data_IF_881455241386
#
_entry.id   IF_881455241386
#
_cell.length_a   1.000
_cell.length_b   1.000
_cell.length_c   1.000
_cell.angle_alpha   90.00
_cell.angle_beta   90.00
_cell.angle_gamma   90.00
#
_symmetry.space_group_name_H-M   'P 1'
#
loop_
_entity.id
_entity.type
_entity.pdbx_description
1 polymer ?
#
# COMPACT_ATOMS: atom_id res chain seq x y z
N UNK A 1 -26.33 -50.30 8.60
CA UNK A 1 -25.42 -49.71 7.56
C UNK A 1 -24.06 -49.78 6.83
N UNK A 2 -23.99 -50.47 5.75
CA UNK A 2 -22.95 -51.02 4.82
C UNK A 2 -21.42 -49.79 4.69
N UNK A 3 -20.70 -50.37 5.17
CA UNK A 3 -19.78 -48.90 4.63
C UNK A 3 -18.78 -49.49 3.25
N UNK A 4 -19.12 -48.00 2.43
CA UNK A 4 -18.64 -48.46 1.02
C UNK A 4 -17.69 -47.18 1.32
N UNK A 5 -15.77 -47.69 0.71
CA UNK A 5 -14.97 -46.70 0.49
C UNK A 5 -15.34 -47.15 -1.00
N UNK A 6 -14.87 -46.07 -2.30
CA UNK A 6 -14.46 -46.35 -2.99
C UNK A 6 -12.89 -46.51 -3.51
N UNK A 7 -12.66 -47.00 -4.49
CA UNK A 7 -11.18 -47.97 -4.91
C UNK A 7 -10.23 -46.81 -5.69
N UNK A 8 -8.67 -47.33 -5.46
CA UNK A 8 -7.59 -46.76 -5.37
C UNK A 8 -7.64 -47.32 -7.16
N UNK A 9 -7.17 -46.30 -8.37
CA UNK A 9 -6.21 -46.43 -9.31
C UNK A 9 -4.80 -46.01 -8.99
N UNK A 10 -4.19 -47.59 -9.14
CA UNK A 10 -2.69 -47.57 -9.19
C UNK A 10 -2.58 -47.05 -10.59
N UNK A 11 -1.93 -46.22 -11.36
CA UNK A 11 -0.92 -46.55 -12.46
C UNK A 11 0.38 -45.87 -11.85
N UNK A 12 1.20 -46.77 -12.65
CA UNK A 12 2.71 -47.24 -11.97
C UNK A 12 3.79 -46.84 -13.14
N UNK A 13 4.88 -46.01 -12.60
CA UNK A 13 6.24 -46.35 -13.71
C UNK A 13 6.26 -44.92 -14.58
N UNK A 14 8.06 -44.50 -14.44
CA UNK A 14 9.28 -45.02 -13.87
C UNK A 14 9.90 -43.60 -14.99
N UNK A 15 11.08 -43.71 -14.15
CA UNK A 15 12.15 -44.26 -14.02
C UNK A 15 13.15 -42.75 -13.41
N UNK A 16 13.87 -42.85 -12.30
CA UNK A 16 15.63 -43.45 -11.73
C UNK A 16 15.98 -41.71 -12.18
N UNK A 17 16.57 -41.29 -10.71
CA UNK A 17 18.17 -41.22 -10.52
C UNK A 17 19.39 -40.30 -11.12
N UNK A 18 19.80 -39.47 -10.26
CA UNK A 18 21.11 -39.95 -9.43
C UNK A 18 21.03 -38.33 -8.69
N UNK A 19 21.79 -38.96 -7.56
CA UNK A 19 22.16 -37.61 -6.22
C UNK A 19 23.45 -38.53 -5.64
N UNK A 20 24.39 -37.75 -6.05
CA UNK A 20 25.20 -38.08 -5.15
C UNK A 20 25.50 -37.35 -4.21
N UNK A 21 26.43 -37.55 -2.44
CA UNK A 21 26.91 -37.18 -1.35
C UNK A 21 28.15 -36.30 -1.47
N UNK A 22 28.43 -35.16 -0.26
CA UNK A 22 29.41 -35.34 0.57
C UNK A 22 30.77 -34.76 -0.19
N UNK A 23 31.34 -34.08 -0.09
CA UNK A 23 32.80 -33.23 0.82
C UNK A 23 33.88 -34.68 1.32
N UNK A 24 35.05 -33.25 1.49
CA UNK A 24 35.77 -31.81 1.27
C UNK A 24 37.22 -32.10 0.99
N UNK A 25 37.93 -30.93 0.98
CA UNK A 25 39.30 -30.56 0.76
C UNK A 25 39.47 -29.47 0.36
N UNK A 26 40.10 -28.21 1.48
CA UNK A 26 40.93 -27.29 1.02
C UNK A 26 41.56 -27.05 -0.16
N UNK A 27 41.72 -25.84 -0.55
CA UNK A 27 42.59 -25.13 -0.17
C UNK A 27 43.24 -23.82 -1.13
N UNK A 28 43.32 -22.91 -0.80
CA UNK A 28 44.15 -21.58 -1.52
C UNK A 28 43.84 -20.38 -1.89
N UNK A 29 43.47 -19.30 -0.52
CA UNK A 29 43.42 -18.19 -0.92
C UNK A 29 44.52 -17.35 -2.48
N UNK A 30 43.19 -16.58 -2.52
CA UNK A 30 43.80 -15.25 -3.44
C UNK A 30 43.13 -14.50 -2.87
N UNK A 31 43.76 -13.52 -2.87
CA UNK A 31 43.42 -12.06 -1.97
C UNK A 31 42.99 -10.97 -3.23
N UNK A 32 42.04 -10.34 -2.89
CA UNK A 32 41.79 -8.82 -3.13
C UNK A 32 41.24 -8.82 -4.56
N UNK A 33 40.60 -7.32 -5.28
CA UNK A 33 39.31 -6.79 -4.66
C UNK A 33 38.73 -6.27 -5.56
N UNK A 34 37.49 -5.64 -4.72
CA UNK A 34 36.84 -4.26 -5.50
C UNK A 34 36.48 -4.39 -7.19
N UNK A 35 34.89 -4.16 -7.04
CA UNK A 35 34.33 -3.65 -8.40
C UNK A 35 34.32 -4.62 -9.57
N UNK A 36 33.50 -5.49 -9.46
CA UNK A 36 32.79 -5.40 -10.78
C UNK A 36 30.79 -5.70 -10.66
N UNK A 37 30.81 -4.14 -10.90
CA UNK A 37 29.26 -3.58 -11.21
C UNK A 37 28.72 -4.45 -12.59
N UNK A 38 27.76 -5.39 -12.13
CA UNK A 38 27.11 -6.22 -12.96
C UNK A 38 25.07 -6.12 -12.85
N UNK A 39 24.68 -4.80 -12.61
CA UNK A 39 23.51 -4.50 -12.13
C UNK A 39 23.00 -5.36 -13.57
N UNK A 40 21.91 -6.51 -13.55
CA UNK A 40 21.21 -6.37 -14.64
C UNK A 40 19.91 -6.12 -14.17
N UNK A 41 19.91 -4.78 -13.97
CA UNK A 41 18.29 -3.93 -14.58
C UNK A 41 17.52 -4.15 -15.44
N UNK A 42 16.67 -4.94 -15.27
CA UNK A 42 15.46 -5.63 -16.39
C UNK A 42 14.69 -4.09 -16.86
N UNK A 43 15.22 -4.08 -18.08
CA UNK A 43 14.90 -3.17 -18.49
C UNK A 43 13.02 -3.29 -19.29
N UNK A 44 12.12 -3.00 -17.90
CA UNK A 44 10.47 -2.94 -18.62
C UNK A 44 10.73 -1.58 -19.98
N UNK A 45 10.34 -2.14 -20.91
CA UNK A 45 9.20 -1.85 -22.03
C UNK A 45 8.33 -1.01 -21.29
N UNK A 46 8.17 0.44 -21.72
CA UNK A 46 7.04 1.09 -21.93
C UNK A 46 7.00 2.46 -22.39
N UNK A 47 6.42 1.89 -23.77
CA UNK A 47 6.32 3.01 -24.82
C UNK A 47 6.22 4.69 -24.21
N UNK A 48 6.97 5.35 -25.00
CA UNK A 48 6.83 6.46 -24.76
C UNK A 48 5.27 7.31 -25.81
N UNK A 49 4.09 7.46 -24.93
CA UNK A 49 3.36 8.48 -25.82
C UNK A 49 3.31 9.66 -25.41
N UNK A 50 4.20 10.69 -25.74
CA UNK A 50 4.33 11.90 -25.71
C UNK A 50 3.00 12.83 -26.27
N UNK A 51 1.86 12.79 -26.23
CA UNK A 51 0.77 13.33 -26.72
C UNK A 51 0.49 14.54 -25.66
N UNK A 52 0.73 15.75 -25.57
CA UNK A 52 0.15 16.79 -25.03
C UNK A 52 -1.55 16.40 -24.86
N UNK A 53 -2.30 15.95 -24.19
CA UNK A 53 -3.58 15.63 -24.85
C UNK A 53 -3.71 17.25 -23.72
N UNK A 54 -4.19 18.50 -24.07
CA UNK A 54 -4.81 19.76 -24.45
C UNK A 54 -5.52 19.10 -22.91
N UNK A 55 -5.24 19.44 -21.52
CA UNK A 55 -5.80 19.22 -21.01
C UNK A 55 -6.79 20.79 -20.06
N UNK A 56 -7.62 21.02 -20.85
CA UNK A 56 -8.17 22.14 -20.54
C UNK A 56 -9.35 22.22 -19.36
N UNK A 57 -8.35 22.29 -18.48
CA UNK A 57 -9.11 22.75 -16.89
C UNK A 57 -7.88 23.33 -16.48
N UNK A 58 -9.03 24.46 -16.44
CA UNK A 58 -8.29 26.03 -15.68
C UNK A 58 -9.26 25.65 -14.25
N UNK A 59 -8.53 24.68 -13.39
CA UNK A 59 -8.87 24.55 -11.84
C UNK A 59 -8.52 25.93 -11.38
N UNK A 60 -9.44 26.62 -10.73
CA UNK A 60 -9.55 27.26 -10.02
C UNK A 60 -7.60 26.70 -9.19
N UNK A 61 -7.38 27.73 -8.85
CA UNK A 61 -5.94 27.63 -7.68
C UNK A 61 -6.24 26.84 -6.19
N UNK A 62 -7.54 27.01 -5.63
CA UNK A 62 -7.85 26.23 -4.51
C UNK A 62 -9.06 25.32 -4.81
N UNK A 63 -8.36 23.90 -4.88
CA UNK A 63 -9.94 22.85 -4.45
C UNK A 63 -10.21 22.96 -3.58
N UNK A 64 -11.45 22.25 -3.22
CA UNK A 64 -12.42 22.55 -2.03
C UNK A 64 -12.98 20.39 -1.99
N UNK A 65 -12.78 20.28 -0.65
CA UNK A 65 -13.53 19.04 -0.31
C UNK A 65 -14.86 19.02 0.93
N UNK A 66 -15.48 18.23 -0.06
CA UNK A 66 -16.49 17.83 1.09
C UNK A 66 -16.48 17.32 2.36
N UNK A 67 -16.92 17.36 3.55
CA UNK A 67 -16.51 17.02 4.64
C UNK A 67 -17.44 15.55 4.89
N UNK A 68 -18.17 15.75 4.40
CA UNK A 68 -19.56 14.26 4.35
C UNK A 68 -19.03 13.06 3.53
N UNK A 69 -18.45 13.65 2.50
CA UNK A 69 -18.57 12.49 1.42
C UNK A 69 -17.25 12.42 0.42
N UNK A 70 -16.44 13.79 0.71
CA UNK A 70 -14.87 13.70 0.46
C UNK A 70 -15.19 13.64 -1.52
N UNK A 71 -16.43 14.39 -2.24
CA UNK A 71 -16.07 14.70 -3.16
C UNK A 71 -15.44 16.31 -3.06
N UNK A 72 -14.69 16.52 -4.04
CA UNK A 72 -13.46 17.28 -4.56
C UNK A 72 -13.73 18.22 -5.69
N UNK A 73 -14.46 19.86 -5.01
CA UNK A 73 -14.51 20.75 -6.00
C UNK A 73 -13.25 20.72 -6.77
N UNK A 74 -13.23 21.11 -7.87
CA UNK A 74 -11.68 21.98 -8.80
C UNK A 74 -12.73 21.93 -10.37
N UNK A 75 -13.32 22.93 -10.40
CA UNK A 75 -14.49 23.40 -11.73
C UNK A 75 -13.65 24.83 -11.56
N UNK A 76 -13.63 25.56 -13.12
CA UNK A 76 -13.11 26.95 -13.84
C UNK A 76 -13.51 28.05 -12.66
N UNK A 77 -14.76 27.97 -11.63
CA UNK A 77 -15.79 28.99 -10.99
C UNK A 77 -14.88 28.64 -9.60
N UNK A 78 -14.41 29.55 -8.86
CA UNK A 78 -13.72 29.90 -7.87
C UNK A 78 -14.64 29.29 -6.79
N UNK A 79 -14.52 28.59 -5.96
CA UNK A 79 -15.72 28.53 -4.71
C UNK A 79 -16.63 29.39 -4.31
N UNK A 80 -15.35 30.42 -3.56
CA UNK A 80 -16.20 31.52 -3.39
C UNK A 80 -17.44 32.17 -4.01
N UNK A 81 -17.26 32.47 -5.52
CA UNK A 81 -17.75 32.95 -6.09
C UNK A 81 -19.19 31.68 -6.44
N UNK A 82 -19.34 30.71 -5.93
CA UNK A 82 -20.46 29.99 -5.85
C UNK A 82 -21.86 30.65 -5.39
N UNK A 83 -22.86 30.44 -5.65
CA UNK A 83 -24.06 31.07 -4.88
C UNK A 83 -24.38 29.58 -3.39
N UNK A 84 -24.89 30.97 -2.21
CA UNK A 84 -24.86 30.29 -0.97
C UNK A 84 -25.63 28.40 -1.45
N UNK A 85 -27.05 28.92 -2.50
CA UNK A 85 -27.59 27.37 -2.44
C UNK A 85 -26.68 26.15 -3.15
N UNK A 86 -25.61 26.26 -3.09
CA UNK A 86 -24.83 25.30 -3.83
C UNK A 86 -24.49 23.76 -2.87
N UNK A 87 -25.36 22.70 -3.37
CA UNK A 87 -25.20 21.39 -2.76
C UNK A 87 -23.83 20.24 -3.83
N UNK A 88 -23.66 19.54 -2.57
CA UNK A 88 -22.18 18.62 -3.22
C UNK A 88 -23.48 17.49 -3.81
N UNK A 89 -22.57 17.33 -5.05
CA UNK A 89 -23.31 16.70 -6.01
C UNK A 89 -23.69 14.66 -5.69
N UNK A 90 -22.75 14.51 -4.71
CA UNK A 90 -22.65 13.22 -4.10
C UNK A 90 -23.79 13.10 -3.28
N UNK A 91 -23.55 13.87 -2.25
CA UNK A 91 -24.47 13.63 -0.77
C UNK A 91 -25.74 14.86 -0.88
N UNK A 92 -25.64 15.61 -1.47
CA UNK A 92 -26.50 17.03 -1.18
C UNK A 92 -26.17 17.64 0.03
N UNK A 93 -24.51 17.94 0.55
CA UNK A 93 -24.48 18.36 2.07
C UNK A 93 -24.08 20.56 1.21
N UNK A 94 -24.72 21.53 2.18
CA UNK A 94 -24.71 22.65 1.67
C UNK A 94 -22.91 22.68 1.93
N UNK A 95 -23.12 23.98 0.76
CA UNK A 95 -21.59 24.72 0.66
C UNK A 95 -21.39 24.84 2.10
N UNK A 96 -21.49 25.41 2.97
CA UNK A 96 -20.82 25.93 4.41
C UNK A 96 -19.83 24.16 4.71
N UNK A 97 -20.52 22.92 4.35
CA UNK A 97 -19.64 21.82 4.81
C UNK A 97 -18.23 21.64 3.86
N UNK A 98 -18.02 22.14 3.05
CA UNK A 98 -16.79 22.30 1.67
C UNK A 98 -15.80 22.82 2.97
N UNK A 99 -14.26 22.33 2.91
CA UNK A 99 -13.31 22.92 3.18
C UNK A 99 -12.41 23.26 2.33
N UNK A 100 -11.25 24.37 2.35
CA UNK A 100 -9.89 23.76 2.02
C UNK A 100 -9.40 22.76 1.55
N UNK A 101 -8.76 22.28 0.34
CA UNK A 101 -8.26 20.85 0.10
C UNK A 101 -6.86 21.39 -0.84
N UNK A 102 -5.62 21.45 -0.30
CA UNK A 102 -4.18 21.69 -0.81
C UNK A 102 -3.70 20.45 -1.85
N UNK A 103 -3.79 19.35 -1.96
CA UNK A 103 -3.01 18.45 -2.45
C UNK A 103 -3.56 18.62 -3.90
N UNK A 104 -2.67 18.10 -4.77
CA UNK A 104 -2.64 18.18 -6.13
C UNK A 104 -4.03 16.96 -6.64
N UNK A 105 -4.55 17.84 -7.60
CA UNK A 105 -5.94 17.93 -7.94
C UNK A 105 -5.86 16.83 -9.58
N UNK A 106 -5.80 15.53 -9.46
CA UNK A 106 -5.85 14.85 -10.89
C UNK A 106 -6.97 14.74 -11.65
N UNK A 107 -6.58 14.22 -12.56
CA UNK A 107 -8.44 14.11 -13.66
C UNK A 107 -9.13 13.66 -12.95
N UNK A 108 -9.08 12.72 -12.48
CA UNK A 108 -10.00 11.40 -11.56
C UNK A 108 -10.00 11.30 -10.01
N UNK A 109 -9.69 12.88 -9.10
CA UNK A 109 -9.53 12.53 -8.14
C UNK A 109 -11.42 12.13 -7.72
N UNK A 110 -12.09 12.20 -8.05
CA UNK A 110 -13.39 11.84 -7.85
C UNK A 110 -14.14 10.52 -8.33
N UNK A 111 -13.17 9.75 -8.32
CA UNK A 111 -14.03 8.39 -9.16
C UNK A 111 -14.22 7.31 -7.85
N UNK A 112 -14.75 6.75 -8.13
CA UNK A 112 -15.29 5.65 -7.36
C UNK A 112 -14.06 4.98 -6.34
N UNK A 113 -13.05 4.69 -7.48
CA UNK A 113 -12.47 3.58 -7.39
C UNK A 113 -10.99 4.73 -6.52
N UNK A 114 -10.79 5.49 -6.85
CA UNK A 114 -9.70 6.76 -6.14
C UNK A 114 -10.08 6.79 -4.58
N UNK A 115 -11.77 6.99 -4.44
CA UNK A 115 -12.04 7.34 -2.87
C UNK A 115 -12.14 5.75 -2.77
N UNK A 116 -12.37 5.17 -2.83
CA UNK A 116 -12.14 3.50 -2.08
C UNK A 116 -10.78 3.52 -1.86
N UNK A 117 -10.14 3.57 -2.29
CA UNK A 117 -8.65 3.50 -2.31
C UNK A 117 -8.18 4.35 -0.73
N UNK A 118 -8.41 5.42 -1.24
CA UNK A 118 -8.13 6.27 -0.15
C UNK A 118 -8.76 6.08 1.50
N UNK A 119 -10.51 5.82 1.06
CA UNK A 119 -10.94 5.65 2.43
C UNK A 119 -10.16 3.99 3.01
N UNK A 120 -9.77 3.13 2.14
CA UNK A 120 -8.84 1.88 2.58
C UNK A 120 -7.59 2.48 3.29
N UNK A 121 -6.74 3.43 2.69
CA UNK A 121 -5.49 3.96 3.38
C UNK A 121 -5.67 4.93 4.33
N UNK A 122 -7.05 5.75 4.50
CA UNK A 122 -7.07 6.47 5.95
C UNK A 122 -7.06 5.27 7.37
N UNK A 123 -8.41 4.27 6.59
CA UNK A 123 -8.52 3.02 7.72
C UNK A 123 -7.22 2.32 8.09
N UNK A 124 -5.91 1.98 7.46
CA UNK A 124 -5.00 1.37 7.25
C UNK A 124 -4.08 2.40 8.71
N UNK A 125 -4.11 3.52 8.37
CA UNK A 125 -3.24 4.84 9.25
C UNK A 125 -4.50 4.70 10.26
N UNK A 126 -5.81 4.97 10.48
CA UNK A 126 -6.26 4.75 12.01
C UNK A 126 -5.71 3.47 12.73
N UNK A 127 -6.00 2.58 12.33
CA UNK A 127 -5.37 1.04 12.52
C UNK A 127 -3.82 0.84 13.24
N UNK A 128 -2.78 1.64 12.62
CA UNK A 128 -1.75 2.05 12.64
C UNK A 128 -1.82 2.90 14.06
N UNK A 129 -2.39 4.08 13.98
CA UNK A 129 -2.66 5.26 15.08
C UNK A 129 -2.85 4.13 16.48
N UNK A 130 -4.09 3.22 16.16
CA UNK A 130 -4.52 2.78 17.96
C UNK A 130 -3.61 1.88 18.13
N UNK A 131 -3.23 0.65 17.05
CA UNK A 131 -2.47 -0.14 17.58
C UNK A 131 -0.84 0.44 18.16
N UNK A 132 -0.29 1.50 17.79
CA UNK A 132 1.00 2.19 18.28
C UNK A 132 1.02 1.95 19.64
N UNK A 133 0.21 2.95 20.31
CA UNK A 133 0.51 2.99 21.81
C UNK A 133 0.39 1.83 22.85
N UNK A 134 -0.81 0.58 22.10
CA UNK A 134 -0.97 -0.38 22.33
C UNK A 134 0.75 -1.05 22.28
N UNK A 135 1.48 -1.30 21.40
CA UNK A 135 2.53 -1.97 21.09
C UNK A 135 3.18 -1.21 21.86
N UNK A 136 3.46 -0.26 22.47
CA UNK A 136 4.79 0.73 23.05
C UNK A 136 4.42 0.34 24.71
N UNK A 137 2.97 0.40 25.06
CA UNK A 137 2.63 -0.42 26.45
C UNK A 137 3.23 -1.94 26.75
N UNK A 138 2.90 -2.46 25.76
CA UNK A 138 3.40 -4.25 25.98
C UNK A 138 5.10 -4.21 25.97
N UNK A 139 5.49 -3.17 25.13
CA UNK A 139 6.87 -3.34 25.05
C UNK A 139 7.72 -2.79 26.19
N UNK A 140 7.16 -1.59 27.17
CA UNK A 140 7.34 -1.26 28.27
C UNK A 140 6.96 -2.36 29.38
N UNK A 141 6.11 -3.18 29.32
CA UNK A 141 6.18 -3.98 30.39
C UNK A 141 6.58 -4.80 30.36
N UNK A 142 7.49 -5.74 28.60
CA UNK A 142 7.96 -7.04 28.82
C UNK A 142 9.54 -6.56 29.14
N UNK A 143 10.00 -5.22 28.79
CA UNK A 143 11.36 -4.37 29.18
C UNK A 143 11.38 -4.38 31.13
N UNK A 144 10.28 -4.07 31.29
CA UNK A 144 10.60 -3.77 32.68
C UNK A 144 10.14 -5.52 33.88
N UNK A 145 9.96 -6.33 33.05
CA UNK A 145 9.68 -7.76 33.80
C UNK A 145 10.85 -8.29 33.71
N UNK A 146 11.64 -7.79 32.27
CA UNK A 146 13.11 -8.32 31.89
C UNK A 146 13.93 -8.02 33.27
N UNK A 147 13.69 -6.20 33.46
CA UNK A 147 14.81 -5.88 34.04
C UNK A 147 14.61 -6.63 35.65
N UNK A 148 13.43 -6.61 35.88
CA UNK A 148 12.75 -7.09 37.42
C UNK A 148 13.90 -8.37 37.51
N UNK A 149 13.52 -9.35 36.33
CA UNK A 149 13.79 -11.09 36.09
C UNK A 149 15.59 -11.07 36.38
N UNK A 150 16.20 -9.98 35.25
CA UNK A 150 17.60 -10.03 35.60
C UNK A 150 18.29 -9.85 36.84
N UNK A 151 17.55 -8.63 37.87
CA UNK A 151 17.96 -8.09 38.74
C UNK A 151 17.49 -8.99 40.30
N UNK A 152 16.27 -9.69 39.95
CA UNK A 152 16.07 -11.16 41.14
C UNK A 152 17.13 -12.45 40.93
N UNK A 153 17.86 -12.40 39.69
CA UNK A 153 18.57 -13.74 39.55
C UNK A 153 20.17 -13.37 39.64
N UNK A 154 20.63 -11.85 40.16
CA UNK A 154 21.82 -11.86 40.59
C UNK A 154 21.94 -12.05 41.80
#
# INVERSE_FOLDING_TARGET
MAMQLPPTTLYAGRSSVVLPPTTPTLQRSSFLPYYSMRLLGNKKSLSKSSAPRFSMRVSSKQAYICRDCGYIYNDRTPFDKLPDNYFCPVCAAPKRRFRAYMPDVSKNVNDKDVRKARKAELQRDEAVGKALPIGIAVGVLALAALYFYVNSTS
#
